data_IF_495277638505
#
_entry.id   IF_495277638505
#
_cell.length_a   1.000
_cell.length_b   1.000
_cell.length_c   1.000
_cell.angle_alpha   90.00
_cell.angle_beta   90.00
_cell.angle_gamma   90.00
#
_symmetry.space_group_name_H-M   'P 1'
#
loop_
_entity.id
_entity.type
_entity.pdbx_description
1 polymer ?
#
# COMPACT_ATOMS: atom_id res chain seq x y z
N UNK A 1 -27.74 -2.83 -14.03
CA UNK A 1 -26.39 -3.22 -12.91
C UNK A 1 -25.98 -4.15 -12.99
N UNK A 2 -24.71 -4.80 -12.79
CA UNK A 2 -24.14 -6.05 -12.12
C UNK A 2 -24.95 -6.45 -10.76
N UNK A 3 -25.51 -7.62 -11.09
CA UNK A 3 -25.84 -8.30 -9.66
C UNK A 3 -24.91 -9.42 -8.98
N UNK A 4 -24.04 -9.26 -9.60
CA UNK A 4 -23.29 -10.65 -8.58
C UNK A 4 -22.46 -10.10 -7.28
N UNK A 5 -22.27 -11.45 -6.57
CA UNK A 5 -21.84 -11.09 -4.92
C UNK A 5 -20.04 -10.08 -4.91
N UNK A 6 -19.84 -9.59 -6.10
CA UNK A 6 -18.39 -8.95 -6.04
C UNK A 6 -19.42 -7.45 -6.76
N UNK A 7 -20.23 -7.16 -6.76
CA UNK A 7 -21.00 -5.92 -7.51
C UNK A 7 -20.85 -4.82 -6.71
N UNK A 8 -20.20 -3.62 -6.47
CA UNK A 8 -20.56 -2.32 -6.07
C UNK A 8 -20.23 -1.05 -6.80
N UNK A 9 -20.56 -0.27 -6.16
CA UNK A 9 -20.66 1.23 -6.73
C UNK A 9 -20.44 2.46 -5.94
N UNK A 10 -19.05 3.38 -6.00
CA UNK A 10 -18.51 4.17 -5.77
C UNK A 10 -18.59 5.45 -5.79
N UNK A 11 -18.34 6.68 -5.10
CA UNK A 11 -18.70 7.80 -5.51
C UNK A 11 -18.10 8.84 -4.26
N UNK A 12 -16.84 9.36 -4.77
CA UNK A 12 -15.95 10.49 -4.37
C UNK A 12 -15.97 11.76 -4.78
N UNK A 13 -16.26 12.46 -3.68
CA UNK A 13 -15.93 14.46 -3.75
C UNK A 13 -14.63 14.25 -3.31
N UNK A 14 -13.72 15.79 -4.21
CA UNK A 14 -12.83 16.51 -3.75
C UNK A 14 -12.55 17.37 -2.95
N UNK A 15 -12.23 18.09 -1.82
CA UNK A 15 -11.76 19.79 -1.61
C UNK A 15 -11.08 20.52 -3.04
N UNK A 16 -10.96 21.79 -2.84
CA UNK A 16 -10.16 22.37 -3.77
C UNK A 16 -8.33 21.83 -3.85
N UNK A 17 -8.24 21.51 -2.44
CA UNK A 17 -6.70 20.94 -2.34
C UNK A 17 -6.58 19.63 -2.60
N UNK A 18 -7.81 19.04 -3.13
CA UNK A 18 -7.08 17.45 -3.28
C UNK A 18 -7.16 16.66 -2.07
N UNK A 19 -8.32 16.68 -0.98
CA UNK A 19 -8.40 15.46 -0.16
C UNK A 19 -9.51 15.24 -0.49
N UNK A 20 -9.98 13.70 -0.25
CA UNK A 20 -11.27 13.59 0.07
C UNK A 20 -12.49 13.88 0.55
N UNK A 21 -13.24 14.59 0.24
CA UNK A 21 -14.28 15.18 1.29
C UNK A 21 -15.07 14.21 2.01
N UNK A 22 -15.77 13.47 0.43
CA UNK A 22 -16.76 12.18 0.98
C UNK A 22 -16.83 10.88 0.20
N UNK A 23 -16.57 9.94 0.53
CA UNK A 23 -17.10 8.83 -0.10
C UNK A 23 -18.70 7.81 -0.05
N UNK A 24 -19.21 8.13 -1.04
CA UNK A 24 -20.02 7.42 -0.77
C UNK A 24 -20.47 5.80 -1.59
N UNK A 25 -20.55 5.03 -0.46
CA UNK A 25 -20.96 3.33 -1.03
C UNK A 25 -22.56 2.98 -1.41
N UNK A 26 -22.29 2.50 -2.37
CA UNK A 26 -23.84 2.33 -2.98
C UNK A 26 -24.26 1.22 -3.14
N UNK A 27 -24.95 1.19 -2.00
CA UNK A 27 -25.80 -0.08 -2.10
C UNK A 27 -26.17 -0.84 -3.71
N UNK A 28 -26.23 -2.11 -4.02
CA UNK A 28 -26.39 -2.43 -5.08
C UNK A 28 -27.83 -2.60 -5.45
N UNK A 29 -28.30 -3.05 -4.43
CA UNK A 29 -30.35 -3.12 -4.25
C UNK A 29 -31.15 -2.52 -3.91
N UNK A 30 -30.66 -1.47 -3.21
CA UNK A 30 -31.67 -0.65 -2.26
C UNK A 30 -30.52 0.39 -1.83
N UNK A 31 -31.01 1.57 -2.74
CA UNK A 31 -30.50 3.12 -2.36
C UNK A 31 -30.47 3.50 -0.94
N UNK A 32 -31.34 3.18 -0.06
CA UNK A 32 -31.86 3.76 1.43
C UNK A 32 -30.70 2.77 2.04
N UNK A 33 -30.12 2.09 2.03
CA UNK A 33 -28.88 1.38 2.78
C UNK A 33 -27.24 2.17 1.93
N UNK A 34 -27.38 3.00 1.60
CA UNK A 34 -26.17 3.84 0.94
C UNK A 34 -25.24 4.31 2.30
N UNK A 35 -24.15 3.93 2.55
CA UNK A 35 -22.92 4.68 3.23
C UNK A 35 -22.81 5.98 2.83
N UNK A 36 -22.75 6.62 3.45
CA UNK A 36 -21.18 8.38 2.80
C UNK A 36 -20.40 8.54 4.54
N UNK A 37 -19.48 8.48 3.87
CA UNK A 37 -18.29 8.99 4.63
C UNK A 37 -17.57 10.00 4.60
N UNK A 38 -17.67 10.97 5.75
CA UNK A 38 -17.56 12.47 5.66
C UNK A 38 -16.26 12.32 6.20
N UNK A 39 -14.98 12.85 5.40
CA UNK A 39 -13.85 13.22 6.21
C UNK A 39 -13.47 14.84 6.23
N UNK A 40 -12.81 15.40 7.46
CA UNK A 40 -12.29 16.40 7.76
C UNK A 40 -10.82 16.53 8.00
N UNK A 41 -10.14 17.79 7.67
CA UNK A 41 -8.63 17.72 7.43
C UNK A 41 -8.28 19.15 8.08
N UNK A 42 -6.73 18.72 8.67
CA UNK A 42 -6.35 20.00 9.10
C UNK A 42 -6.65 19.95 10.23
N UNK A 43 -5.63 20.95 11.17
CA UNK A 43 -6.02 20.97 12.46
C UNK A 43 -6.37 22.50 12.31
N UNK A 44 -7.73 22.98 13.18
CA UNK A 44 -7.88 24.38 13.12
C UNK A 44 -7.47 24.73 14.83
N UNK A 45 -6.26 25.86 14.86
CA UNK A 45 -6.03 26.50 16.24
C UNK A 45 -6.35 27.80 15.83
N UNK A 46 -7.14 27.75 17.18
CA UNK A 46 -7.95 29.44 17.25
C UNK A 46 -8.31 29.61 18.58
N UNK A 47 -7.15 30.89 18.94
CA UNK A 47 -7.69 31.29 20.64
C UNK A 47 -9.05 32.23 20.66
N UNK A 48 -9.83 32.67 19.32
CA UNK A 48 -11.34 33.39 19.46
C UNK A 48 -10.23 35.17 19.14
N UNK A 49 -9.43 35.26 19.34
CA UNK A 49 -9.01 36.50 19.23
C UNK A 49 -8.06 36.89 17.37
N UNK A 50 -7.34 35.76 16.82
CA UNK A 50 -7.41 35.43 15.05
C UNK A 50 -8.14 35.23 14.20
N UNK A 51 -7.71 35.36 13.03
CA UNK A 51 -8.73 34.13 12.13
C UNK A 51 -7.80 32.79 12.40
N UNK A 52 -8.54 31.74 12.30
CA UNK A 52 -8.19 30.41 12.48
C UNK A 52 -7.06 29.89 11.57
N UNK A 53 -6.19 29.41 11.40
CA UNK A 53 -5.20 29.17 10.96
C UNK A 53 -5.47 27.46 11.22
N UNK A 54 -5.44 27.03 10.38
CA UNK A 54 -5.46 25.50 9.62
C UNK A 54 -4.03 25.20 9.38
N UNK A 55 -3.39 24.46 10.50
CA UNK A 55 -1.80 23.85 10.23
C UNK A 55 -2.21 22.07 9.52
N UNK A 56 -1.47 21.71 9.01
CA UNK A 56 -0.97 20.75 8.37
C UNK A 56 -2.15 20.40 7.39
N UNK A 57 -3.18 21.03 6.33
CA UNK A 57 -4.36 21.37 5.62
C UNK A 57 -4.60 19.99 5.02
N UNK A 58 -3.58 18.64 5.14
CA UNK A 58 -3.59 17.22 4.65
C UNK A 58 -3.59 16.41 5.43
N UNK A 59 -3.84 16.52 6.87
CA UNK A 59 -3.57 15.34 7.67
C UNK A 59 -5.19 14.93 7.66
N UNK A 60 -5.81 13.95 7.71
CA UNK A 60 -6.59 13.23 8.65
C UNK A 60 -7.59 14.01 9.86
N UNK A 61 -8.05 14.97 9.78
CA UNK A 61 -8.30 14.49 11.41
C UNK A 61 -9.21 13.82 11.71
N UNK A 62 -10.41 13.47 11.03
CA UNK A 62 -11.28 12.68 11.26
C UNK A 62 -12.70 12.11 10.32
N UNK A 63 -12.92 10.98 10.14
CA UNK A 63 -13.99 10.22 9.39
C UNK A 63 -15.50 10.12 10.41
N UNK A 64 -16.40 10.53 9.53
CA UNK A 64 -17.95 9.83 10.07
C UNK A 64 -18.71 9.59 9.09
N UNK A 65 -19.59 8.74 9.86
CA UNK A 65 -20.72 8.25 8.56
C UNK A 65 -21.71 8.76 8.25
N UNK A 66 -22.49 8.58 7.28
CA UNK A 66 -24.22 8.18 7.52
C UNK A 66 -24.64 7.39 6.84
N UNK A 67 -25.33 6.70 7.39
CA UNK A 67 -25.82 6.95 9.18
C UNK A 67 -24.74 6.70 9.43
N UNK A 68 -25.26 7.21 11.17
CA UNK A 68 -23.87 6.89 12.20
C UNK A 68 -23.47 5.56 12.92
N UNK A 69 -22.51 5.30 12.57
CA UNK A 69 -22.41 4.22 13.31
C UNK A 69 -20.65 3.62 12.71
N UNK A 70 -19.61 4.33 12.37
CA UNK A 70 -18.36 4.45 11.85
C UNK A 70 -17.59 5.12 11.65
N UNK A 71 -17.64 6.24 12.85
CA UNK A 71 -16.49 7.51 13.24
C UNK A 71 -14.96 6.67 13.14
N UNK A 72 -14.19 7.80 13.23
CA UNK A 72 -12.46 7.69 13.69
C UNK A 72 -11.73 9.05 13.54
N UNK A 73 -11.12 8.82 13.90
CA UNK A 73 -10.17 10.50 14.49
C UNK A 73 -8.59 10.11 14.62
N UNK A 74 -7.48 10.85 13.93
CA UNK A 74 -6.49 10.61 13.78
C UNK A 74 -5.62 12.15 14.22
N UNK A 75 -4.38 11.53 14.48
CA UNK A 75 -3.57 12.47 15.35
C UNK A 75 -2.12 12.60 14.85
N UNK A 76 -1.15 13.69 14.47
CA UNK A 76 -0.45 13.83 13.56
C UNK A 76 0.79 14.38 14.25
N UNK A 77 2.16 13.91 14.45
CA UNK A 77 3.20 14.61 14.89
C UNK A 77 3.89 15.93 13.93
N UNK A 78 4.38 16.85 14.19
CA UNK A 78 4.87 17.94 13.55
C UNK A 78 5.01 17.53 12.04
N UNK A 79 5.96 16.76 11.85
CA UNK A 79 6.16 16.19 10.59
C UNK A 79 5.07 15.34 9.30
N UNK A 80 3.96 15.33 10.26
CA UNK A 80 2.96 14.84 9.14
C UNK A 80 2.48 13.31 9.27
N UNK A 81 3.50 12.76 10.58
CA UNK A 81 3.24 10.93 10.45
C UNK A 81 2.11 11.10 11.62
N UNK A 82 1.19 10.02 11.52
CA UNK A 82 0.13 9.49 11.83
C UNK A 82 0.68 8.59 13.26
N UNK A 83 0.68 9.38 14.67
CA UNK A 83 0.69 9.13 15.57
C UNK A 83 -0.64 8.68 16.36
N UNK A 84 -1.87 8.54 15.77
CA UNK A 84 -2.96 7.83 16.51
C UNK A 84 -4.22 7.57 15.67
N UNK A 85 -4.69 6.33 15.54
CA UNK A 85 -5.86 6.46 14.90
C UNK A 85 -7.39 5.70 15.35
N UNK A 86 -7.55 6.15 16.31
CA UNK A 86 -8.92 5.96 16.74
C UNK A 86 -9.94 5.60 15.82
N UNK A 87 -9.86 4.23 15.45
CA UNK A 87 -11.01 3.70 14.36
C UNK A 87 -12.23 3.45 15.53
N UNK A 88 -13.23 2.76 14.40
CA UNK A 88 -14.71 2.93 15.26
C UNK A 88 -15.03 1.51 15.87
N UNK A 89 -13.66 0.55 15.76
CA UNK A 89 -13.85 -0.58 16.48
C UNK A 89 -12.26 -1.19 17.20
N UNK A 90 -11.52 -0.20 17.29
CA UNK A 90 -9.60 -0.42 17.45
C UNK A 90 -9.29 0.99 17.65
N UNK A 91 -8.26 1.37 18.70
CA UNK A 91 -7.76 2.59 18.81
C UNK A 91 -6.19 2.06 18.86
N UNK A 92 -5.53 2.63 17.80
CA UNK A 92 -4.36 2.32 17.19
C UNK A 92 -3.07 3.40 17.51
N UNK A 93 -2.35 3.17 18.34
CA UNK A 93 -1.01 4.32 18.59
C UNK A 93 0.16 3.71 17.81
N UNK A 94 1.27 4.92 17.35
CA UNK A 94 2.21 4.34 16.30
C UNK A 94 2.88 5.55 16.73
N UNK A 95 4.54 5.22 16.65
CA UNK A 95 5.45 5.58 16.66
C UNK A 95 6.16 5.24 15.47
N UNK A 96 7.45 6.66 15.47
CA UNK A 96 8.15 6.43 13.97
C UNK A 96 9.58 6.65 14.83
N UNK A 97 10.75 6.13 13.52
CA UNK A 97 11.98 6.26 13.02
C UNK A 97 12.14 7.68 12.51
N UNK A 98 13.28 8.07 12.75
CA UNK A 98 13.55 9.14 12.56
C UNK A 98 13.79 9.23 10.58
N UNK A 99 13.58 8.21 10.16
CA UNK A 99 13.44 8.06 8.73
C UNK A 99 12.16 8.30 8.59
N UNK A 100 11.11 8.82 9.34
CA UNK A 100 9.70 9.12 8.93
C UNK A 100 8.90 7.56 8.50
N UNK A 101 9.83 6.01 9.37
CA UNK A 101 9.37 5.29 9.56
C UNK A 101 8.48 4.13 10.22
N UNK A 102 7.24 3.73 10.25
CA UNK A 102 6.32 3.16 11.75
C UNK A 102 7.23 2.55 12.17
N UNK A 103 8.03 2.90 13.27
CA UNK A 103 8.80 1.68 14.29
C UNK A 103 7.80 0.44 15.07
N UNK A 104 6.48 1.38 15.87
CA UNK A 104 5.81 0.02 16.49
C UNK A 104 4.14 0.56 16.10
N UNK A 105 3.17 -0.45 15.88
CA UNK A 105 2.28 0.01 15.88
C UNK A 105 1.45 -0.91 17.26
N UNK A 106 0.57 -0.10 17.99
CA UNK A 106 -0.30 -0.60 19.54
C UNK A 106 -1.85 -0.69 19.31
N UNK A 107 -2.22 -1.82 18.55
CA UNK A 107 -3.78 -2.17 18.26
C UNK A 107 -4.08 -2.92 19.82
N UNK A 108 -5.10 -2.73 20.03
CA UNK A 108 -5.59 -3.54 21.23
C UNK A 108 -4.64 -3.89 22.66
N UNK A 109 -4.33 -5.30 22.85
CA UNK A 109 -3.67 -5.76 23.61
C UNK A 109 -2.25 -6.29 22.70
N UNK A 110 -2.06 -6.47 21.54
CA UNK A 110 -0.89 -6.86 20.36
C UNK A 110 -0.06 -5.23 20.09
N UNK A 111 1.35 -5.25 19.99
CA UNK A 111 1.98 -4.85 19.80
C UNK A 111 2.81 -4.87 18.55
N UNK A 112 2.85 -4.45 17.51
CA UNK A 112 3.76 -5.00 16.48
C UNK A 112 4.91 -4.02 16.25
N UNK A 113 5.96 -4.51 15.75
CA UNK A 113 7.53 -3.91 15.92
C UNK A 113 7.67 -3.89 14.72
N UNK A 114 8.45 -2.83 13.98
CA UNK A 114 9.18 -3.03 12.64
C UNK A 114 10.49 -3.11 12.36
N UNK A 115 11.30 -3.77 11.64
CA UNK A 115 12.49 -3.50 11.59
C UNK A 115 12.71 -2.98 10.12
N UNK A 116 13.54 -1.94 9.87
CA UNK A 116 13.93 -2.04 8.26
C UNK A 116 15.31 -2.05 7.78
N UNK A 117 15.88 -2.25 6.74
CA UNK A 117 16.91 -2.41 6.23
C UNK A 117 17.47 -0.62 6.08
N UNK A 118 18.86 -0.70 5.84
CA UNK A 118 19.33 0.21 5.73
C UNK A 118 18.97 1.24 3.98
N UNK A 119 18.45 0.66 3.25
CA UNK A 119 17.79 1.35 2.43
C UNK A 119 16.44 1.90 2.53
N UNK A 120 15.88 1.08 3.70
CA UNK A 120 14.40 1.93 4.21
C UNK A 120 13.35 0.67 4.07
N UNK A 121 14.06 -0.63 3.65
CA UNK A 121 12.72 -1.63 2.74
C UNK A 121 12.61 -2.39 4.56
N UNK A 122 11.53 -2.68 4.81
CA UNK A 122 10.71 -3.48 5.47
C UNK A 122 11.43 -4.44 5.93
N UNK A 123 12.25 -5.28 6.73
CA UNK A 123 12.73 -6.63 7.24
C UNK A 123 12.17 -7.30 8.06
N UNK A 124 11.87 -6.92 9.00
CA UNK A 124 11.20 -7.89 10.27
C UNK A 124 9.46 -6.70 10.79
N UNK A 125 8.60 -7.93 10.43
CA UNK A 125 7.29 -7.36 11.72
C UNK A 125 7.39 -8.11 12.25
N UNK A 126 7.45 -7.91 13.32
CA UNK A 126 7.48 -8.74 15.17
C UNK A 126 5.67 -8.64 15.94
N UNK A 127 5.37 -9.05 16.35
CA UNK A 127 4.53 -9.19 17.70
C UNK A 127 4.24 -10.29 18.72
N UNK A 128 3.61 -10.22 19.46
CA UNK A 128 3.48 -11.37 20.57
C UNK A 128 3.29 -12.61 20.33
N UNK A 129 2.28 -12.65 18.82
CA UNK A 129 2.05 -13.67 18.16
C UNK A 129 2.87 -14.85 17.45
N UNK A 130 4.39 -13.60 16.79
CA UNK A 130 5.21 -14.12 15.95
C UNK A 130 5.56 -13.34 15.36
N UNK A 131 6.50 -13.81 14.53
CA UNK A 131 7.68 -12.72 13.27
C UNK A 131 7.11 -13.25 11.98
N UNK A 132 7.23 -11.77 11.15
CA UNK A 132 7.23 -12.21 9.70
C UNK A 132 8.95 -11.71 8.94
N UNK A 133 10.13 -12.56 8.64
CA UNK A 133 10.68 -11.73 8.01
C UNK A 133 10.61 -11.90 5.98
N UNK A 134 10.99 -10.30 5.96
CA UNK A 134 11.05 -10.22 4.66
C UNK A 134 12.29 -10.04 3.24
N UNK A 135 11.86 -11.15 2.77
CA UNK A 135 13.41 -11.61 2.39
C UNK A 135 13.12 -11.08 0.37
N UNK A 136 14.07 -11.20 -0.21
CA UNK A 136 14.21 -11.02 -1.55
C UNK A 136 13.77 -11.91 -1.80
N UNK A 137 12.53 -11.88 -2.54
CA UNK A 137 11.75 -12.76 -3.81
C UNK A 137 11.09 -14.45 -2.67
N UNK A 138 10.56 -13.77 -1.17
CA UNK A 138 9.87 -14.64 -0.29
C UNK A 138 9.79 -13.69 1.41
N UNK A 139 9.14 -14.79 2.30
CA UNK A 139 8.44 -14.64 3.08
C UNK A 139 8.73 -15.39 3.99
N UNK A 140 9.14 -15.56 5.28
CA UNK A 140 9.24 -16.39 6.31
C UNK A 140 8.57 -16.53 8.02
N UNK A 141 7.37 -16.70 7.93
CA UNK A 141 6.62 -16.27 9.27
C UNK A 141 6.50 -17.58 10.27
N UNK A 142 7.08 -16.84 11.01
CA UNK A 142 7.30 -18.01 12.77
C UNK A 142 5.61 -17.81 13.64
N UNK A 143 5.37 -18.56 14.30
CA UNK A 143 4.08 -18.67 15.80
C UNK A 143 5.40 -17.77 16.97
N UNK A 144 5.01 -17.49 17.77
CA UNK A 144 5.55 -16.95 19.30
C UNK A 144 6.46 -17.66 19.89
N UNK A 145 6.96 -19.23 19.27
CA UNK A 145 7.62 -19.83 19.85
C UNK A 145 9.27 -19.77 18.75
N UNK A 146 8.84 -19.23 17.62
CA UNK A 146 9.75 -19.37 16.61
C UNK A 146 9.69 -20.30 15.59
N UNK A 147 8.72 -21.09 15.49
CA UNK A 147 8.62 -22.01 14.63
C UNK A 147 8.13 -21.70 13.26
N UNK A 148 8.60 -21.92 12.42
CA UNK A 148 8.12 -21.67 11.03
C UNK A 148 6.85 -21.83 10.84
N UNK A 149 5.96 -21.38 10.61
CA UNK A 149 4.58 -21.54 10.28
C UNK A 149 4.21 -21.85 8.67
N UNK A 150 4.97 -20.39 7.90
CA UNK A 150 4.43 -20.37 6.23
C UNK A 150 6.21 -19.85 6.41
N UNK A 151 6.70 -20.80 4.50
CA UNK A 151 7.84 -20.29 4.05
C UNK A 151 6.67 -19.45 2.61
N UNK A 152 7.47 -18.65 2.05
CA UNK A 152 6.86 -18.52 0.59
C UNK A 152 8.19 -18.22 -0.20
N UNK A 153 8.06 -18.42 -1.37
CA UNK A 153 9.20 -17.73 -2.56
C UNK A 153 8.46 -18.02 -3.95
N UNK A 154 8.83 -16.57 -4.20
CA UNK A 154 8.24 -15.91 -5.48
C UNK A 154 8.57 -16.25 -6.98
N UNK A 155 8.52 -16.45 -7.74
CA UNK A 155 9.17 -16.25 -8.79
C UNK A 155 8.40 -15.61 -9.98
N UNK A 156 9.17 -14.77 -9.90
CA UNK A 156 8.79 -13.78 -11.08
C UNK A 156 9.64 -13.99 -12.48
N UNK A 157 8.70 -13.99 -14.03
CA UNK A 157 9.72 -13.29 -15.17
C UNK A 157 9.00 -12.02 -15.78
N UNK A 158 9.97 -11.41 -16.87
CA UNK A 158 9.62 -10.39 -18.08
C UNK A 158 8.13 -10.94 -18.31
N UNK A 159 7.31 -10.43 -18.91
CA UNK A 159 5.83 -10.51 -19.33
C UNK A 159 5.29 -12.13 -19.02
N UNK A 160 5.57 -12.40 -17.90
CA UNK A 160 5.04 -14.21 -17.18
C UNK A 160 3.97 -13.66 -16.06
N UNK A 161 2.78 -14.85 -15.43
CA UNK A 161 2.55 -14.61 -14.50
C UNK A 161 3.75 -15.17 -13.77
N UNK A 162 3.41 -14.62 -12.03
CA UNK A 162 4.47 -14.84 -10.56
C UNK A 162 3.89 -16.07 -10.15
N UNK A 163 4.51 -17.04 -10.13
CA UNK A 163 4.61 -18.35 -9.20
C UNK A 163 5.37 -18.29 -7.88
N UNK A 164 4.05 -18.17 -7.13
CA UNK A 164 4.76 -18.51 -5.52
C UNK A 164 4.48 -19.97 -5.29
N UNK A 165 5.61 -20.36 -4.17
CA UNK A 165 5.63 -21.45 -3.65
C UNK A 165 5.53 -21.46 -2.29
N UNK A 166 4.60 -22.06 -1.65
CA UNK A 166 4.16 -21.87 -0.40
C UNK A 166 4.51 -23.29 0.29
N UNK A 167 5.21 -23.16 1.66
CA UNK A 167 5.04 -24.52 2.52
C UNK A 167 4.67 -24.26 4.32
N UNK A 168 4.05 -24.95 4.60
CA UNK A 168 3.68 -24.34 5.90
C UNK A 168 4.84 -24.99 7.33
N UNK A 169 5.81 -24.26 7.08
CA UNK A 169 7.08 -24.80 7.42
C UNK A 169 7.62 -25.96 7.54
N UNK A 170 7.11 -27.21 6.54
CA UNK A 170 7.65 -28.18 6.06
C UNK A 170 8.42 -28.19 5.29
N UNK A 171 9.55 -28.68 5.32
CA UNK A 171 10.93 -29.10 4.03
C UNK A 171 10.02 -30.15 2.98
N UNK A 172 9.05 -30.43 3.05
CA UNK A 172 8.12 -31.72 1.71
C UNK A 172 7.02 -31.13 1.75
N UNK A 173 6.26 -31.43 0.32
CA UNK A 173 5.00 -30.90 0.38
C UNK A 173 4.88 -29.77 0.27
N UNK A 174 5.33 -28.88 -0.75
CA UNK A 174 5.04 -27.57 -0.85
C UNK A 174 3.90 -27.46 -2.19
N UNK A 175 3.56 -26.46 -1.91
CA UNK A 175 2.19 -25.80 -3.23
C UNK A 175 2.58 -24.81 -3.69
N UNK A 176 2.59 -25.21 -5.13
CA UNK A 176 2.70 -24.06 -6.38
C UNK A 176 1.43 -23.27 -6.69
N UNK A 177 1.31 -22.19 -6.75
CA UNK A 177 0.32 -21.23 -7.19
C UNK A 177 0.55 -20.18 -8.24
N UNK A 178 0.45 -19.93 -9.52
CA UNK A 178 -0.07 -19.13 -10.93
C UNK A 178 -0.59 -17.98 -10.37
N UNK A 179 -0.03 -16.85 -9.60
CA UNK A 179 -1.26 -15.44 -9.95
C UNK A 179 -1.15 -15.01 -11.05
N UNK A 180 -2.30 -14.39 -11.38
CA UNK A 180 -2.60 -13.47 -12.40
C UNK A 180 -3.15 -12.61 -11.79
N UNK A 181 -2.21 -11.20 -12.63
CA UNK A 181 -2.50 -10.42 -12.19
C UNK A 181 -3.28 -8.91 -12.86
N UNK A 182 -4.14 -8.21 -12.50
CA UNK A 182 -4.55 -7.46 -13.13
C UNK A 182 -3.10 -6.42 -14.01
N UNK A 183 -4.14 -5.17 -14.85
CA UNK A 183 -3.26 -4.00 -15.48
C UNK A 183 -2.31 -3.55 -14.38
N UNK A 184 -2.94 -3.38 -13.05
CA UNK A 184 -2.18 -2.24 -11.90
C UNK A 184 -1.61 -3.59 -11.09
N UNK A 185 -0.90 -4.74 -11.84
CA UNK A 185 -0.13 -5.57 -10.88
C UNK A 185 -0.97 -6.50 -9.75
N UNK A 186 -1.97 -6.33 -9.40
CA UNK A 186 -3.20 -6.68 -8.65
C UNK A 186 -3.59 -8.28 -9.04
N UNK A 187 -2.35 -8.86 -8.08
CA UNK A 187 -3.18 -10.65 -8.28
C UNK A 187 -4.39 -10.77 -7.47
N UNK A 188 -5.59 -11.07 -8.85
CA UNK A 188 -7.12 -11.20 -8.56
C UNK A 188 -7.22 -13.14 -8.95
N UNK A 189 -6.36 -13.84 -9.26
CA UNK A 189 -6.88 -15.01 -9.67
C UNK A 189 -5.62 -16.12 -9.29
N UNK A 190 -5.58 -17.11 -8.73
CA UNK A 190 -5.05 -17.96 -8.30
C UNK A 190 -5.05 -19.11 -9.38
N UNK A 191 -4.24 -19.80 -9.76
CA UNK A 191 -4.31 -21.41 -10.13
C UNK A 191 -3.06 -22.22 -9.23
N UNK A 192 -3.59 -23.38 -8.80
CA UNK A 192 -3.07 -24.42 -7.99
C UNK A 192 -2.35 -25.28 -9.12
N UNK A 193 -1.51 -25.27 -9.27
CA UNK A 193 -0.36 -26.20 -10.25
C UNK A 193 -0.45 -27.55 -8.97
N UNK A 194 -1.39 -28.05 -9.22
CA UNK A 194 -2.04 -29.95 -8.78
C UNK A 194 -3.17 -30.52 -10.10
N UNK A 195 -3.65 -31.80 -9.42
CA UNK A 195 -4.84 -32.20 -10.65
C UNK A 195 -6.15 -31.22 -10.04
N UNK A 196 -6.65 -31.08 -11.12
CA UNK A 196 -7.75 -30.50 -11.55
C UNK A 196 -7.74 -29.29 -11.94
N UNK A 197 -6.67 -28.10 -11.46
CA UNK A 197 -5.74 -27.01 -11.37
C UNK A 197 -6.78 -26.29 -10.69
N UNK A 198 -6.89 -26.10 -9.07
CA UNK A 198 -8.12 -25.13 -8.30
C UNK A 198 -8.14 -23.90 -8.78
N UNK A 199 -8.79 -23.23 -8.59
CA UNK A 199 -8.89 -21.79 -9.04
C UNK A 199 -9.75 -20.65 -7.79
N UNK A 200 -9.08 -20.06 -7.41
CA UNK A 200 -9.21 -19.13 -6.18
C UNK A 200 -9.07 -17.49 -6.61
N UNK A 201 -10.22 -16.69 -6.75
CA UNK A 201 -10.37 -15.58 -6.49
C UNK A 201 -10.53 -14.52 -5.91
N UNK A 202 -10.15 -13.52 -6.05
CA UNK A 202 -10.37 -12.66 -4.92
C UNK A 202 -10.44 -10.81 -5.38
N UNK A 203 -11.22 -10.11 -4.94
CA UNK A 203 -11.80 -9.13 -5.86
C UNK A 203 -11.40 -8.19 -4.70
N UNK A 204 -11.08 -6.63 -5.18
CA UNK A 204 -10.55 -5.43 -4.67
C UNK A 204 -11.40 -3.89 -5.72
N UNK A 205 -11.54 -3.33 -4.43
CA UNK A 205 -12.19 -1.64 -4.91
C UNK A 205 -10.94 -0.65 -5.41
N UNK A 206 -11.62 0.33 -6.38
CA UNK A 206 -10.29 1.20 -6.78
C UNK A 206 -9.38 1.40 -5.85
N UNK A 207 -8.99 2.02 -4.36
CA UNK A 207 -8.53 2.43 -3.02
C UNK A 207 -7.81 0.94 -2.41
N UNK A 208 -7.80 -0.43 -3.07
CA UNK A 208 -7.28 -1.56 -2.77
C UNK A 208 -8.04 -2.06 -1.63
N UNK A 209 -9.28 -1.90 -0.99
CA UNK A 209 -10.26 -2.47 0.02
C UNK A 209 -10.63 -3.81 -1.21
N UNK A 210 -10.71 -4.84 0.32
CA UNK A 210 -11.57 -6.80 0.07
C UNK A 210 -13.16 -5.89 -0.92
N UNK A 211 -13.53 -6.32 -1.36
CA UNK A 211 -14.62 -6.68 -2.81
C UNK A 211 -15.52 -7.50 -2.48
N UNK A 212 -16.17 -7.63 -1.65
CA UNK A 212 -17.16 -9.04 -1.59
C UNK A 212 -16.67 -10.02 -0.67
N UNK A 213 -16.81 -11.13 -0.65
CA UNK A 213 -16.17 -12.17 0.40
C UNK A 213 -14.70 -12.50 -0.04
N UNK A 214 -13.85 -12.79 0.56
CA UNK A 214 -12.15 -12.75 0.77
C UNK A 214 -12.49 -14.32 0.45
N UNK A 215 -11.36 -15.17 -0.24
CA UNK A 215 -10.80 -16.59 -0.10
C UNK A 215 -10.25 -16.72 1.46
N UNK A 216 -10.38 -17.61 2.14
CA UNK A 216 -9.86 -17.93 3.71
C UNK A 216 -8.67 -18.01 3.50
N UNK A 217 -7.72 -18.50 2.24
CA UNK A 217 -6.41 -18.63 2.13
C UNK A 217 -5.86 -17.86 0.87
N UNK A 218 -4.74 -17.07 0.86
CA UNK A 218 -3.93 -16.78 -0.48
C UNK A 218 -2.34 -17.28 -0.59
N UNK A 219 -1.64 -17.55 -1.32
CA UNK A 219 -0.80 -17.88 -1.38
C UNK A 219 0.56 -17.38 -0.90
N UNK A 220 0.54 -16.02 -1.04
CA UNK A 220 1.47 -15.12 -0.16
C UNK A 220 0.88 -14.04 0.78
N UNK A 221 1.32 -12.93 1.47
CA UNK A 221 0.78 -11.44 2.07
C UNK A 221 0.60 -10.67 0.97
N UNK A 222 1.09 -10.80 -0.01
CA UNK A 222 1.05 -9.39 -1.26
C UNK A 222 -0.56 -9.54 -1.56
N UNK A 223 -1.17 -8.46 -1.56
CA UNK A 223 -2.10 -7.56 -2.01
C UNK A 223 -1.87 -6.65 -2.98
N UNK A 224 -2.69 -5.19 -3.06
CA UNK A 224 -2.58 -4.21 -3.49
C UNK A 224 -1.43 -4.28 -4.32
N UNK A 225 -1.77 -3.90 -5.78
CA UNK A 225 -0.44 -3.69 -6.78
C UNK A 225 0.23 -4.93 -6.93
N UNK A 226 0.66 -5.92 -6.43
CA UNK A 226 1.26 -6.73 -6.29
C UNK A 226 2.45 -7.01 -5.37
N UNK A 227 2.64 -5.32 -4.89
CA UNK A 227 3.73 -5.40 -3.79
C UNK A 227 3.01 -4.72 -2.29
N UNK A 228 2.08 -4.08 -2.30
CA UNK A 228 1.49 -4.30 -0.92
C UNK A 228 1.59 -5.78 -0.05
N UNK A 229 1.48 -5.12 1.27
CA UNK A 229 1.73 -6.43 2.15
C UNK A 229 0.99 -6.01 2.92
N UNK A 230 -0.45 -6.56 3.35
CA UNK A 230 -1.34 -6.49 4.17
C UNK A 230 -1.21 -6.55 5.96
N UNK A 231 -0.74 -6.28 6.75
CA UNK A 231 -1.08 -6.35 8.10
C UNK A 231 -2.62 -6.63 8.67
N UNK A 232 -3.13 -7.75 9.06
CA UNK A 232 -4.10 -7.82 9.15
C UNK A 232 -4.90 -7.32 10.98
N UNK A 233 -3.45 -7.30 11.35
CA UNK A 233 -3.68 -6.80 13.01
C UNK A 233 -3.94 -5.34 12.75
N UNK A 234 -3.25 -4.53 11.72
CA UNK A 234 -3.36 -2.81 11.84
C UNK A 234 -4.42 -2.26 10.85
N UNK A 235 -4.77 -3.49 10.13
CA UNK A 235 -5.50 -2.89 8.70
C UNK A 235 -4.94 -2.25 8.01
N UNK A 236 -3.44 -2.05 8.28
CA UNK A 236 -2.50 -1.07 6.63
C UNK A 236 -1.89 -2.41 6.04
N UNK A 237 -1.34 -1.20 4.94
CA UNK A 237 -0.64 -2.03 3.62
C UNK A 237 0.44 -1.69 3.65
N UNK A 238 1.22 -1.91 4.26
CA UNK A 238 3.00 -1.63 3.48
C UNK A 238 3.18 -1.90 2.08
N UNK A 239 3.21 -0.30 1.36
CA UNK A 239 3.51 -0.12 -0.01
C UNK A 239 4.94 0.40 0.22
N UNK A 240 5.87 0.15 -0.41
CA UNK A 240 7.56 0.58 -0.66
C UNK A 240 7.97 0.92 0.64
N UNK A 241 7.75 2.21 0.53
CA UNK A 241 7.93 3.35 1.52
C UNK A 241 7.44 3.81 2.48
N UNK A 242 5.87 3.89 2.31
CA UNK A 242 5.21 4.31 3.03
C UNK A 242 4.09 2.83 3.69
N UNK A 243 3.36 3.37 4.68
CA UNK A 243 2.17 2.50 5.24
C UNK A 243 0.79 2.90 4.38
N UNK A 244 0.31 2.23 4.21
CA UNK A 244 -1.33 2.81 3.02
C UNK A 244 -2.52 2.63 4.00
N UNK A 245 -3.30 3.25 4.41
CA UNK A 245 -5.20 2.75 4.89
C UNK A 245 -5.65 2.93 3.40
N UNK A 246 -6.18 1.43 3.04
CA UNK A 246 -7.19 1.05 2.15
C UNK A 246 -8.24 1.66 2.24
N UNK A 247 -8.89 2.08 3.74
CA UNK A 247 -10.17 2.13 3.86
C UNK A 247 -10.24 4.02 3.70
N UNK A 248 -9.77 4.57 3.60
CA UNK A 248 -9.08 6.04 3.85
C UNK A 248 -8.29 6.41 2.29
N UNK A 249 -8.06 5.39 1.67
CA UNK A 249 -7.35 5.63 0.35
C UNK A 249 -6.38 6.47 0.14
N UNK A 250 -5.77 6.15 1.62
CA UNK A 250 -4.34 7.40 1.56
C UNK A 250 -3.10 7.01 2.64
N UNK A 251 -1.79 7.52 2.26
CA UNK A 251 -0.88 7.25 3.58
C UNK A 251 -1.21 8.00 4.69
N UNK A 252 -0.13 6.98 5.44
CA UNK A 252 -0.14 7.54 7.40
C UNK A 252 0.96 8.16 7.42
N UNK A 253 1.76 8.97 6.08
CA UNK A 253 3.11 9.67 6.48
C UNK A 253 3.02 10.30 5.36
N UNK A 254 3.29 11.53 5.24
CA UNK A 254 3.77 12.60 4.16
C UNK A 254 4.74 12.17 3.49
N UNK A 255 4.86 12.16 1.93
CA UNK A 255 5.67 11.99 0.90
C UNK A 255 6.97 12.58 0.96
N UNK A 256 7.94 11.37 0.97
CA UNK A 256 9.39 12.01 1.08
C UNK A 256 10.09 13.46 -0.05
N UNK A 257 9.04 12.69 -1.35
CA UNK A 257 9.09 13.34 -2.85
C UNK A 257 8.14 14.32 -2.82
N UNK A 258 8.16 15.65 -2.35
CA UNK A 258 7.31 16.42 -2.59
C UNK A 258 7.49 17.16 -3.58
N UNK A 259 6.86 17.03 -4.87
CA UNK A 259 6.43 18.13 -6.34
C UNK A 259 5.89 19.01 -5.60
N UNK A 260 6.27 20.20 -5.94
CA UNK A 260 6.08 21.17 -5.15
C UNK A 260 5.02 21.86 -6.71
N UNK A 261 5.57 21.88 -8.08
CA UNK A 261 5.25 22.48 -9.24
C UNK A 261 4.01 21.44 -9.73
N UNK A 262 3.86 20.38 -9.34
CA UNK A 262 2.34 19.59 -9.26
C UNK A 262 1.12 20.05 -8.00
N UNK A 263 0.16 20.18 -8.27
CA UNK A 263 -0.70 20.82 -7.17
C UNK A 263 -1.48 19.40 -6.68
N UNK A 264 -1.73 18.25 -7.57
CA UNK A 264 -2.09 17.03 -7.48
C UNK A 264 -0.85 15.95 -6.34
N UNK A 265 0.41 16.47 -6.42
CA UNK A 265 1.49 16.63 -5.56
C UNK A 265 1.68 16.94 -4.50
N UNK A 266 1.18 18.02 -4.28
CA UNK A 266 0.89 19.16 -2.88
C UNK A 266 -0.12 18.04 -2.05
N UNK A 267 -0.29 17.80 -2.28
CA UNK A 267 -1.09 16.25 -1.31
C UNK A 267 -0.20 15.34 -0.87
N UNK A 268 0.69 15.38 0.03
CA UNK A 268 1.59 14.26 0.31
C UNK A 268 1.40 13.31 0.81
N UNK A 269 -0.22 13.29 1.07
CA UNK A 269 -0.52 11.89 1.24
C UNK A 269 -1.92 10.91 0.90
N UNK A 270 -1.82 11.67 -0.56
CA UNK A 270 -3.09 11.39 -1.70
C UNK A 270 -1.89 9.88 -2.29
N UNK A 271 -3.04 9.24 -2.56
CA UNK A 271 -2.49 7.58 -3.49
C UNK A 271 -2.81 8.13 -4.94
N UNK A 272 -1.98 7.80 -5.79
CA UNK A 272 -1.75 7.84 -7.16
C UNK A 272 -2.74 8.85 -7.99
N UNK A 273 -2.28 10.32 -7.38
CA UNK A 273 -3.05 11.48 -7.52
C UNK A 273 -4.32 11.29 -7.33
N UNK A 274 -5.33 10.32 -6.54
CA UNK A 274 -6.54 10.04 -6.43
C UNK A 274 -7.16 9.53 -7.33
N UNK A 275 -6.30 8.91 -8.69
CA UNK A 275 -6.63 8.05 -9.49
C UNK A 275 -6.54 6.87 -9.76
N UNK A 276 -6.61 5.72 -8.51
CA UNK A 276 -5.97 4.63 -8.28
C UNK A 276 -6.22 3.47 -9.02
N UNK A 277 -7.64 3.70 -10.37
CA UNK A 277 -7.94 2.93 -11.53
C UNK A 277 -6.91 3.06 -12.51
N UNK A 278 -6.51 4.39 -13.07
CA UNK A 278 -5.77 4.77 -14.40
C UNK A 278 -4.17 4.76 -13.92
N UNK A 279 -3.87 5.04 -12.89
CA UNK A 279 -2.39 5.43 -12.02
C UNK A 279 -1.91 4.49 -10.61
N UNK A 280 -0.91 3.74 -10.89
CA UNK A 280 -0.82 3.65 -10.19
C UNK A 280 0.54 4.16 -9.35
N UNK A 281 1.34 3.51 -7.85
CA UNK A 281 2.16 4.17 -6.69
C UNK A 281 2.51 2.43 -6.13
N UNK A 282 3.18 2.20 -7.23
CA UNK A 282 4.23 0.45 -6.42
C UNK A 282 4.62 1.16 -5.76
N UNK A 283 5.58 2.02 -5.85
CA UNK A 283 6.77 2.39 -4.80
C UNK A 283 6.35 3.31 -3.33
N UNK A 284 5.08 3.79 -3.53
CA UNK A 284 5.12 4.82 -2.63
C UNK A 284 5.39 6.15 -2.48
N UNK A 285 5.84 6.35 -3.32
CA UNK A 285 6.56 7.74 -3.61
C UNK A 285 6.07 8.27 -4.99
N UNK A 286 6.30 8.17 -5.82
CA UNK A 286 4.85 8.90 -6.92
C UNK A 286 4.18 8.07 -7.35
N UNK A 287 3.06 8.30 -8.81
CA UNK A 287 2.56 7.75 -9.37
C UNK A 287 3.57 7.21 -10.21
N UNK A 288 3.38 5.68 -10.94
CA UNK A 288 3.77 5.41 -11.89
C UNK A 288 3.83 5.93 -13.24
N UNK A 289 3.99 7.20 -14.19
CA UNK A 289 3.85 7.52 -15.11
C UNK A 289 4.18 6.52 -16.26
N UNK A 290 3.93 6.65 -17.49
CA UNK A 290 4.56 5.85 -18.45
C UNK A 290 5.22 5.10 -18.67
N UNK A 291 6.42 6.57 -18.33
CA UNK A 291 7.66 6.21 -18.24
C UNK A 291 8.18 5.74 -17.21
N UNK A 292 7.76 5.34 -16.19
CA UNK A 292 7.99 4.84 -14.70
C UNK A 292 7.97 3.07 -14.86
N UNK A 293 7.59 2.80 -16.36
CA UNK A 293 7.23 1.51 -16.36
C UNK A 293 8.07 1.03 -17.35
N UNK A 294 8.80 1.72 -18.30
CA UNK A 294 9.95 1.05 -18.87
C UNK A 294 8.62 2.18 -20.59
N UNK A 295 9.17 3.15 -20.86
CA UNK A 295 8.71 3.60 -22.22
C UNK A 295 9.32 2.66 -23.53
N UNK A 296 8.99 1.75 -24.37
CA UNK A 296 9.57 1.40 -25.42
C UNK A 296 9.74 2.68 -26.40
N UNK A 297 10.93 3.53 -26.40
CA UNK A 297 11.28 4.42 -27.69
C UNK A 297 12.36 3.12 -28.09
N UNK A 298 11.96 2.62 -29.23
CA UNK A 298 13.20 1.87 -30.50
C UNK A 298 14.39 0.95 -29.42
N UNK A 299 14.47 0.05 -29.24
CA UNK A 299 15.97 -1.14 -28.79
C UNK A 299 16.43 -0.57 -27.56
N UNK A 300 15.88 0.78 -26.83
CA UNK A 300 16.88 0.71 -25.74
C UNK A 300 16.01 1.23 -24.56
N UNK A 301 15.55 0.12 -23.50
CA UNK A 301 15.16 0.15 -21.83
C UNK A 301 15.21 1.05 -21.26
N UNK A 302 14.50 2.27 -21.25
CA UNK A 302 15.40 3.59 -20.39
C UNK A 302 14.11 3.84 -18.97
N UNK A 303 14.84 3.16 -17.57
CA UNK A 303 14.40 3.37 -16.40
C UNK A 303 14.56 4.97 -16.49
N UNK A 304 13.20 5.33 -15.74
CA UNK A 304 13.70 6.96 -15.45
C UNK A 304 14.37 7.78 -14.40
N UNK A 305 15.62 7.09 -13.94
CA UNK A 305 16.60 7.88 -13.40
C UNK A 305 18.12 7.51 -14.38
N UNK A 306 17.89 7.00 -15.89
CA UNK A 306 18.86 7.57 -17.11
C UNK A 306 18.30 8.73 -17.65
N UNK A 307 18.70 10.21 -17.19
CA UNK A 307 18.76 11.22 -18.07
C UNK A 307 19.07 11.44 -19.81
N UNK A 308 18.67 11.75 -20.76
CA UNK A 308 19.34 11.38 -21.94
C UNK A 308 20.08 12.88 -22.27
N UNK A 309 20.78 13.18 -21.84
CA UNK A 309 21.38 13.85 -22.43
C UNK A 309 23.12 14.22 -21.52
N UNK A 310 24.12 14.25 -22.24
CA UNK A 310 25.35 13.55 -22.14
C UNK A 310 26.23 15.20 -22.22
N UNK A 311 25.73 16.28 -20.77
CA UNK A 311 26.73 16.93 -20.15
C UNK A 311 27.37 17.07 -19.03
N UNK A 312 28.62 16.47 -18.83
CA UNK A 312 29.77 16.69 -17.61
C UNK A 312 29.58 17.29 -16.83
N UNK A 313 29.99 17.91 -14.89
CA UNK A 313 30.69 18.06 -14.72
C UNK A 313 31.09 17.18 -13.68
N UNK A 314 32.44 16.85 -13.51
CA UNK A 314 32.89 16.54 -12.16
C UNK A 314 33.62 15.18 -11.64
N UNK A 315 34.64 14.83 -12.53
CA UNK A 315 35.77 13.93 -11.67
C UNK A 315 35.40 12.23 -11.26
N UNK A 316 35.74 11.56 -12.40
CA UNK A 316 36.78 10.86 -11.89
C UNK A 316 36.98 9.58 -12.52
N UNK A 317 37.65 8.47 -13.45
CA UNK A 317 37.63 7.86 -14.05
C UNK A 317 38.08 6.78 -13.23
N UNK A 318 37.76 5.21 -13.30
CA UNK A 318 38.46 4.21 -13.72
C UNK A 318 38.09 3.71 -14.70
N UNK A 319 38.64 3.39 -15.90
CA UNK A 319 38.25 2.63 -17.14
C UNK A 319 38.65 1.34 -16.87
N UNK A 320 37.86 0.35 -17.24
CA UNK A 320 38.37 -1.12 -17.32
C UNK A 320 38.40 -1.35 -18.48
N UNK A 321 39.69 -1.84 -19.14
CA UNK A 321 39.75 -2.06 -20.65
C UNK A 321 38.81 -3.52 -21.02
N UNK A 322 38.96 -3.55 -22.48
CA UNK A 322 38.20 -4.58 -23.43
C UNK A 322 39.38 -5.47 -23.26
N UNK A 323 38.67 -6.89 -23.14
CA UNK A 323 39.49 -7.94 -23.40
C UNK A 323 39.54 -7.80 -24.67
N UNK A 324 40.92 -8.78 -25.36
CA UNK A 324 40.63 -9.07 -26.63
C UNK A 324 40.02 -10.65 -27.21
N UNK A 325 39.40 -10.40 -28.06
CA UNK A 325 38.84 -11.10 -28.80
C UNK A 325 39.73 -11.87 -29.60
N UNK A 326 39.81 -13.42 -29.33
CA UNK A 326 40.30 -14.28 -30.40
C UNK A 326 39.99 -15.95 -29.32
#
# INVERSE_FOLDING_TARGET
>A
MATSATAYRQAFTYDWIGNRSTLTEHNVTDPTKNITYHSGYGTTAGNGATEPVTTQPHTLAWVSTTPTGSGSAYTYDPAGNTTKRDLANDTQNLTWTSENKPATVATGATTINYTYDTGGRRLLENSSEGSTLYLPGGELTTDATGKITKATRNYAHPGAPTVVRTSDGSSTGHTRNIQLANHLGTANTTVQMAANQPVTRRAFKPFGEARGPQPSSWPDRRSYLGVGIDDVATGLTHIGAREYDQANGRFISADPLLDITDPLQMNGYSYAKNSPISTSDPDGLKPATDCGSGCQDGNFVYRDWMVPDGKEVGSTVLKAAPSPMT
#
